data_IF_479798652027
#
_entry.id   IF_479798652027
#
_cell.length_a   1.000
_cell.length_b   1.000
_cell.length_c   1.000
_cell.angle_alpha   90.00
_cell.angle_beta   90.00
_cell.angle_gamma   90.00
#
_symmetry.space_group_name_H-M   'P 1'
#
loop_
_entity.id
_entity.type
_entity.pdbx_description
1 polymer ?
#
# COMPACT_ATOMS: atom_id res chain seq x y z
N UNK A 1 74.61 97.95 -92.21
CA UNK A 1 73.33 97.80 -93.20
C UNK A 1 72.26 97.32 -92.16
N UNK A 2 71.25 97.89 -92.73
CA UNK A 2 70.00 98.07 -91.61
C UNK A 2 69.31 96.18 -91.60
N UNK A 3 70.00 95.54 -92.77
CA UNK A 3 69.13 94.20 -93.32
C UNK A 3 69.80 92.80 -92.53
N UNK A 4 70.75 92.97 -92.14
CA UNK A 4 71.73 91.90 -91.18
C UNK A 4 70.76 91.91 -89.79
N UNK A 5 70.83 92.77 -89.39
CA UNK A 5 70.13 92.54 -87.93
C UNK A 5 68.97 92.59 -87.89
N UNK A 6 67.85 92.81 -88.75
CA UNK A 6 66.73 92.29 -88.84
C UNK A 6 66.72 90.56 -89.11
N UNK A 7 67.34 90.12 -89.75
CA UNK A 7 67.55 88.94 -90.14
C UNK A 7 67.80 88.07 -88.39
N UNK A 8 69.15 88.56 -88.02
CA UNK A 8 69.40 88.13 -86.63
C UNK A 8 68.00 87.83 -85.62
N UNK A 9 67.21 89.13 -85.99
CA UNK A 9 65.91 88.96 -84.99
C UNK A 9 65.37 87.92 -85.15
N UNK A 10 65.07 87.56 -86.42
CA UNK A 10 63.95 86.70 -86.68
C UNK A 10 64.57 85.33 -86.61
N UNK A 11 66.27 84.78 -86.59
CA UNK A 11 65.95 83.56 -86.33
C UNK A 11 66.29 83.43 -84.62
N UNK A 12 66.72 84.43 -83.75
CA UNK A 12 66.61 84.34 -82.38
C UNK A 12 65.20 84.24 -81.91
N UNK A 13 64.09 84.62 -82.92
CA UNK A 13 62.76 84.71 -82.47
C UNK A 13 61.89 82.96 -82.83
N UNK A 14 62.98 83.01 -83.80
CA UNK A 14 62.74 81.34 -84.32
C UNK A 14 63.23 80.17 -83.11
N UNK A 15 64.39 80.63 -82.40
CA UNK A 15 65.54 80.05 -81.65
C UNK A 15 64.53 79.75 -80.26
N UNK A 16 63.71 80.83 -79.66
CA UNK A 16 63.17 81.05 -78.46
C UNK A 16 61.46 79.91 -78.79
N UNK A 17 61.22 80.01 -79.93
CA UNK A 17 60.03 79.26 -80.07
C UNK A 17 60.52 77.91 -79.90
N UNK A 18 61.70 77.63 -80.94
CA UNK A 18 62.30 76.18 -80.40
C UNK A 18 62.24 76.00 -78.75
N UNK A 19 62.76 76.42 -78.04
CA UNK A 19 62.81 76.31 -76.81
C UNK A 19 61.91 76.38 -76.12
N UNK A 20 60.98 77.44 -76.55
CA UNK A 20 59.36 77.25 -75.32
C UNK A 20 59.10 75.99 -75.94
N UNK A 21 58.98 75.93 -77.48
CA UNK A 21 57.92 74.35 -77.62
C UNK A 21 58.93 73.23 -77.24
N UNK A 22 59.60 72.87 -76.99
CA UNK A 22 60.79 72.16 -76.11
C UNK A 22 60.85 72.09 -74.80
N UNK A 23 60.89 73.00 -74.10
CA UNK A 23 59.70 73.23 -72.88
C UNK A 23 58.35 72.66 -72.72
N UNK A 24 57.80 73.24 -73.60
CA UNK A 24 56.03 72.79 -73.14
C UNK A 24 56.23 71.17 -73.87
N UNK A 25 56.95 70.60 -74.55
CA UNK A 25 56.92 69.34 -74.68
C UNK A 25 57.84 68.51 -73.49
N UNK A 26 58.32 68.98 -72.55
CA UNK A 26 59.33 68.49 -71.45
C UNK A 26 58.21 68.40 -70.22
N UNK A 27 57.44 69.75 -70.28
CA UNK A 27 56.88 69.51 -69.38
C UNK A 27 55.16 68.51 -69.79
N UNK A 28 54.48 68.75 -70.92
CA UNK A 28 53.51 67.70 -71.10
C UNK A 28 54.57 66.19 -70.64
N UNK A 29 55.51 65.57 -70.77
CA UNK A 29 56.12 64.63 -70.47
C UNK A 29 55.90 63.99 -68.91
N UNK A 30 56.36 65.55 -68.13
CA UNK A 30 56.35 65.47 -66.96
C UNK A 30 54.79 65.00 -66.23
N UNK A 31 54.07 65.58 -66.61
CA UNK A 31 52.68 65.94 -66.44
C UNK A 31 52.03 64.32 -66.80
N UNK A 32 52.24 63.80 -68.23
CA UNK A 32 52.04 62.35 -68.59
C UNK A 32 52.43 61.34 -67.06
N UNK A 33 53.94 61.65 -66.82
CA UNK A 33 54.56 61.09 -65.91
C UNK A 33 53.74 60.56 -64.57
N UNK A 34 53.06 61.95 -64.21
CA UNK A 34 52.44 62.14 -63.18
C UNK A 34 51.35 61.85 -62.84
N UNK A 35 50.50 61.60 -63.74
CA UNK A 35 49.30 61.06 -64.39
C UNK A 35 49.13 59.72 -64.17
N UNK A 36 50.23 58.71 -64.56
CA UNK A 36 50.57 57.74 -64.57
C UNK A 36 50.38 57.15 -63.23
N UNK A 37 51.65 57.98 -62.73
CA UNK A 37 51.97 57.46 -61.23
C UNK A 37 51.01 57.73 -60.25
N UNK A 38 50.17 58.21 -60.48
CA UNK A 38 48.80 58.48 -59.32
C UNK A 38 47.70 58.12 -59.51
N UNK A 39 47.50 57.24 -61.18
CA UNK A 39 46.59 55.90 -61.57
C UNK A 39 47.41 54.73 -61.02
N UNK A 40 48.79 54.49 -60.45
CA UNK A 40 49.24 53.40 -60.22
C UNK A 40 49.32 53.59 -58.67
N UNK A 41 49.59 54.30 -57.85
CA UNK A 41 48.93 54.88 -56.48
C UNK A 41 47.71 54.34 -56.20
N UNK A 42 46.65 54.79 -56.93
CA UNK A 42 45.07 54.70 -57.01
C UNK A 42 44.80 53.27 -56.91
N UNK A 43 45.33 52.49 -57.90
CA UNK A 43 45.36 51.31 -58.24
C UNK A 43 46.00 50.44 -56.79
N UNK A 44 46.90 50.93 -56.47
CA UNK A 44 47.67 50.10 -55.19
C UNK A 44 46.61 50.64 -53.86
N UNK A 45 46.18 51.73 -53.90
CA UNK A 45 45.10 51.99 -52.53
C UNK A 45 43.57 50.95 -52.48
N UNK A 46 43.40 50.45 -54.02
CA UNK A 46 42.20 49.60 -54.45
C UNK A 46 42.65 48.45 -53.91
N UNK A 47 43.72 47.92 -54.31
CA UNK A 47 44.42 46.72 -53.62
C UNK A 47 44.18 46.49 -52.04
N UNK A 48 44.82 47.61 -51.26
CA UNK A 48 45.10 47.20 -50.00
C UNK A 48 43.83 47.02 -49.37
N UNK A 49 43.24 48.44 -50.03
CA UNK A 49 41.25 48.21 -49.68
C UNK A 49 40.60 47.32 -50.04
N UNK A 50 40.74 46.48 -51.12
CA UNK A 50 39.88 44.84 -51.68
C UNK A 50 40.56 44.03 -50.51
N UNK A 51 42.37 44.10 -50.10
CA UNK A 51 42.67 43.02 -49.52
C UNK A 51 42.64 43.12 -48.03
N UNK A 52 42.81 44.25 -46.95
CA UNK A 52 41.56 44.24 -46.00
C UNK A 52 40.51 44.07 -45.83
N UNK A 53 39.31 44.31 -47.03
CA UNK A 53 38.00 43.98 -46.67
C UNK A 53 37.99 42.47 -46.72
N UNK A 54 38.47 41.99 -47.35
CA UNK A 54 39.02 40.19 -47.60
C UNK A 54 39.09 39.55 -46.09
N UNK A 55 40.53 39.93 -45.37
CA UNK A 55 40.87 39.88 -44.60
C UNK A 55 40.32 39.89 -42.98
N UNK A 56 39.08 40.82 -43.05
CA UNK A 56 38.48 41.26 -42.24
C UNK A 56 37.40 40.25 -42.07
N UNK A 57 36.60 40.17 -43.32
CA UNK A 57 35.53 39.40 -43.40
C UNK A 57 36.13 37.55 -43.01
N UNK A 58 37.15 37.19 -43.75
CA UNK A 58 38.06 35.66 -43.56
C UNK A 58 37.93 35.75 -42.11
N UNK A 59 38.58 36.88 -41.13
CA UNK A 59 38.46 36.84 -39.77
C UNK A 59 37.08 37.16 -39.40
N UNK A 60 36.24 37.61 -39.87
CA UNK A 60 35.29 37.62 -39.46
C UNK A 60 34.39 36.28 -39.45
N UNK A 61 34.34 35.46 -40.16
CA UNK A 61 33.96 34.19 -40.93
C UNK A 61 34.64 32.86 -39.77
N UNK A 62 35.66 33.03 -39.36
CA UNK A 62 36.59 32.56 -38.81
C UNK A 62 36.10 32.52 -36.93
N UNK A 63 35.84 33.79 -36.74
CA UNK A 63 35.22 33.87 -35.45
C UNK A 63 34.07 33.51 -35.21
N UNK A 64 32.88 33.77 -36.27
CA UNK A 64 31.88 32.73 -36.12
C UNK A 64 31.83 31.40 -35.96
N UNK A 65 32.96 31.02 -36.97
CA UNK A 65 32.58 29.02 -36.58
C UNK A 65 33.60 29.02 -35.16
N UNK A 66 33.84 29.46 -34.97
CA UNK A 66 34.44 29.22 -33.43
C UNK A 66 33.70 29.49 -32.32
N UNK A 67 32.67 30.76 -32.27
CA UNK A 67 32.04 30.97 -31.76
C UNK A 67 30.70 29.36 -31.91
N UNK A 68 30.49 29.45 -32.77
CA UNK A 68 29.19 28.05 -33.00
C UNK A 68 29.59 26.82 -32.26
N UNK A 69 31.16 26.40 -32.96
CA UNK A 69 31.72 25.33 -31.98
C UNK A 69 31.76 25.46 -30.71
N UNK A 70 32.01 26.50 -29.92
CA UNK A 70 32.21 26.54 -28.51
C UNK A 70 30.41 26.45 -28.00
N UNK A 71 30.01 26.94 -28.84
CA UNK A 71 28.52 26.76 -28.43
C UNK A 71 27.98 25.09 -28.33
N UNK A 72 28.41 24.74 -29.58
CA UNK A 72 28.33 23.11 -29.64
C UNK A 72 29.03 22.39 -28.62
N UNK A 73 29.81 22.76 -28.42
CA UNK A 73 31.00 21.80 -26.63
C UNK A 73 29.96 22.35 -25.72
N UNK A 74 30.01 23.21 -25.24
CA UNK A 74 29.30 23.57 -24.00
C UNK A 74 27.70 22.93 -24.02
N UNK A 75 26.83 22.61 -24.94
CA UNK A 75 25.90 21.79 -25.26
C UNK A 75 26.01 20.55 -24.99
N UNK A 76 27.02 19.74 -25.72
CA UNK A 76 27.14 18.78 -25.33
C UNK A 76 28.00 18.31 -24.04
N UNK A 77 28.89 19.08 -23.13
CA UNK A 77 29.23 19.20 -22.06
C UNK A 77 28.39 18.93 -20.91
N UNK A 78 27.48 19.92 -21.25
CA UNK A 78 25.74 20.12 -20.24
C UNK A 78 25.05 18.85 -20.65
N UNK A 79 24.98 18.78 -21.09
CA UNK A 79 24.18 16.95 -21.47
C UNK A 79 24.80 16.34 -20.99
N UNK A 80 26.05 15.90 -21.23
CA UNK A 80 26.86 14.72 -20.56
C UNK A 80 27.01 14.87 -19.48
N UNK A 81 27.00 15.67 -18.76
CA UNK A 81 27.28 16.05 -17.34
C UNK A 81 25.42 15.86 -16.54
N UNK A 82 24.62 16.66 -17.22
CA UNK A 82 23.29 16.47 -16.68
C UNK A 82 23.06 14.41 -16.90
N UNK A 83 23.49 13.98 -18.08
CA UNK A 83 23.15 12.37 -18.06
C UNK A 83 24.11 11.77 -17.02
N UNK A 84 25.05 12.16 -16.78
CA UNK A 84 26.30 11.19 -15.98
C UNK A 84 25.39 11.61 -14.25
N UNK A 85 24.90 12.32 -14.13
CA UNK A 85 24.67 13.15 -12.81
C UNK A 85 23.11 12.17 -12.89
N UNK A 86 22.20 11.83 -13.95
CA UNK A 86 21.13 11.83 -13.57
C UNK A 86 21.33 9.85 -13.79
N UNK A 87 22.10 9.46 -14.35
CA UNK A 87 23.17 7.69 -13.93
C UNK A 87 23.40 7.58 -12.02
N UNK A 88 23.95 8.58 -12.11
CA UNK A 88 24.75 8.58 -10.49
C UNK A 88 23.41 8.43 -9.43
N UNK A 89 22.38 9.65 -9.87
CA UNK A 89 21.26 9.20 -9.12
C UNK A 89 20.24 8.11 -8.84
N UNK A 90 20.21 7.91 -10.20
CA UNK A 90 19.03 6.51 -10.80
C UNK A 90 19.84 5.27 -9.50
N UNK A 91 21.56 5.27 -9.91
CA UNK A 91 22.34 4.22 -9.43
C UNK A 91 21.71 4.00 -7.55
N UNK A 92 22.40 5.30 -7.31
CA UNK A 92 21.84 5.47 -5.54
C UNK A 92 20.10 5.45 -5.29
N UNK A 93 19.74 5.25 -6.29
CA UNK A 93 18.20 5.23 -6.12
C UNK A 93 18.01 3.40 -5.86
N UNK A 94 18.44 2.62 -6.84
CA UNK A 94 18.68 1.27 -7.34
C UNK A 94 19.43 0.72 -5.72
N UNK A 95 20.46 1.16 -5.79
CA UNK A 95 20.98 0.70 -4.71
C UNK A 95 20.05 0.38 -3.03
N UNK A 96 19.39 1.77 -2.86
CA UNK A 96 19.17 1.81 -1.68
C UNK A 96 18.00 1.51 -1.71
N UNK A 97 17.21 1.09 -2.74
CA UNK A 97 15.80 -0.02 -2.75
C UNK A 97 15.95 -1.33 -2.78
N UNK A 98 17.49 -1.49 -3.72
CA UNK A 98 17.58 -3.07 -3.14
C UNK A 98 18.59 -3.50 -1.56
N UNK A 99 18.96 -2.68 -1.09
CA UNK A 99 19.22 -2.61 -0.01
C UNK A 99 17.70 -2.77 1.24
N UNK A 100 17.00 -2.43 1.35
CA UNK A 100 15.37 -2.17 1.50
C UNK A 100 14.76 -3.25 1.27
N UNK A 101 14.94 -4.25 0.07
CA UNK A 101 14.90 -5.71 -0.37
C UNK A 101 15.64 -6.42 0.80
N UNK A 102 16.53 -6.47 0.66
CA UNK A 102 17.30 -6.99 1.19
C UNK A 102 16.80 -7.82 3.10
N UNK A 103 16.98 -6.53 3.66
CA UNK A 103 16.37 -6.32 4.89
C UNK A 103 14.94 -7.05 4.96
N UNK A 104 14.03 -6.51 4.10
CA UNK A 104 12.60 -7.00 4.27
C UNK A 104 12.68 -8.50 3.96
N UNK A 105 13.26 -9.24 2.94
CA UNK A 105 13.73 -10.72 2.89
C UNK A 105 14.31 -11.73 3.93
N UNK A 106 15.33 -10.63 5.00
CA UNK A 106 16.12 -11.37 6.30
C UNK A 106 14.68 -11.61 7.59
N UNK A 107 13.83 -10.51 7.72
CA UNK A 107 12.76 -10.13 8.06
C UNK A 107 11.52 -11.42 8.01
N UNK A 108 11.40 -11.17 6.62
CA UNK A 108 10.29 -12.53 6.24
C UNK A 108 11.06 -13.74 6.92
N UNK A 109 12.12 -13.95 6.28
CA UNK A 109 12.57 -15.40 6.49
C UNK A 109 12.42 -15.52 8.51
N UNK A 110 13.43 -14.58 9.07
CA UNK A 110 12.89 -14.78 10.63
C UNK A 110 11.91 -14.99 10.94
N UNK A 111 10.92 -14.38 10.45
CA UNK A 111 9.67 -14.76 10.96
C UNK A 111 9.04 -16.36 10.46
N UNK A 112 9.93 -16.61 9.29
CA UNK A 112 9.53 -18.28 8.73
C UNK A 112 10.00 -18.99 9.59
N UNK A 113 11.12 -18.85 10.08
CA UNK A 113 11.91 -19.83 11.07
C UNK A 113 11.20 -19.93 12.21
N UNK A 114 10.43 -18.86 13.23
CA UNK A 114 9.99 -18.78 13.89
C UNK A 114 8.83 -19.47 14.04
N UNK A 115 8.06 -19.01 13.18
CA UNK A 115 6.70 -19.65 12.80
C UNK A 115 6.56 -21.27 12.76
N UNK A 116 8.11 -22.11 12.15
CA UNK A 116 8.04 -22.92 12.19
C UNK A 116 8.27 -23.86 13.25
N UNK A 117 9.49 -23.08 14.03
CA UNK A 117 9.59 -23.55 15.37
C UNK A 117 8.31 -23.67 16.30
N UNK A 118 7.47 -22.59 16.25
CA UNK A 118 6.31 -22.43 17.08
C UNK A 118 5.61 -23.79 16.67
N UNK A 119 4.94 -23.90 15.39
CA UNK A 119 4.34 -24.97 15.10
C UNK A 119 4.95 -26.30 15.24
N UNK A 120 6.30 -26.67 15.43
CA UNK A 120 7.25 -27.83 16.13
C UNK A 120 6.80 -28.08 17.68
N UNK A 121 6.96 -26.79 18.26
CA UNK A 121 6.61 -26.66 19.36
C UNK A 121 4.68 -27.37 19.88
N UNK A 122 4.25 -27.06 19.27
CA UNK A 122 2.45 -27.16 19.22
C UNK A 122 2.67 -28.45 19.09
N UNK A 123 2.82 -29.36 18.21
CA UNK A 123 3.43 -30.75 17.52
C UNK A 123 3.57 -31.30 19.22
N UNK A 124 4.44 -31.01 19.34
CA UNK A 124 5.14 -32.19 20.18
C UNK A 124 3.90 -31.95 21.60
N UNK A 125 3.77 -30.58 21.67
CA UNK A 125 2.76 -30.45 23.24
C UNK A 125 1.12 -31.47 22.72
N UNK A 126 0.74 -31.34 21.39
CA UNK A 126 -0.47 -32.15 21.28
C UNK A 126 -0.14 -33.96 21.75
N UNK A 127 1.12 -34.23 20.59
CA UNK A 127 1.61 -35.56 21.07
C UNK A 127 1.37 -36.12 22.77
N UNK A 128 2.05 -34.76 22.95
CA UNK A 128 2.16 -35.73 24.55
C UNK A 128 1.17 -35.51 25.19
N UNK A 129 -0.59 -34.37 24.88
CA UNK A 129 -1.57 -33.97 25.68
C UNK A 129 -1.94 -35.24 25.35
N UNK A 130 -1.81 -35.60 24.23
CA UNK A 130 -2.70 -37.35 23.70
C UNK A 130 -2.15 -38.52 23.86
N UNK A 131 -1.07 -38.56 24.23
CA UNK A 131 -0.45 -39.37 25.29
C UNK A 131 -1.31 -40.07 26.75
N UNK A 132 -0.72 -38.63 27.50
CA UNK A 132 -1.42 -38.84 28.00
C UNK A 132 -3.03 -38.91 28.89
N UNK A 133 -3.65 -38.42 27.72
CA UNK A 133 -5.39 -39.40 28.16
C UNK A 133 -5.84 -40.01 27.29
N UNK A 134 -4.74 -40.84 26.81
CA UNK A 134 -5.06 -42.25 26.05
C UNK A 134 -4.50 -43.22 27.67
N UNK A 135 -3.45 -42.63 28.04
CA UNK A 135 -2.92 -43.22 29.33
C UNK A 135 -4.18 -43.27 30.21
N UNK A 136 -4.94 -42.30 30.45
CA UNK A 136 -5.58 -42.27 31.36
C UNK A 136 -7.34 -42.86 31.33
N UNK A 137 -7.58 -43.00 29.67
CA UNK A 137 -8.52 -43.57 29.26
C UNK A 137 -8.40 -44.99 29.56
N UNK A 138 -6.55 -45.68 29.25
CA UNK A 138 -6.68 -47.33 29.47
C UNK A 138 -6.81 -47.18 30.82
N UNK A 139 -6.43 -47.16 31.46
CA UNK A 139 -6.21 -46.84 33.48
C UNK A 139 -8.13 -46.59 33.53
N UNK A 140 -9.06 -45.75 32.81
CA UNK A 140 -10.42 -46.13 33.13
C UNK A 140 -10.80 -46.97 32.93
N UNK A 141 -10.77 -47.93 31.49
CA UNK A 141 -11.09 -48.75 31.20
C UNK A 141 -10.84 -50.05 31.94
N UNK A 142 -9.71 -50.66 32.62
CA UNK A 142 -9.28 -51.39 33.48
C UNK A 142 -9.64 -51.13 34.60
N UNK A 143 -10.06 -49.98 35.38
CA UNK A 143 -10.91 -49.95 36.46
C UNK A 143 -12.40 -50.24 36.37
N UNK A 144 -12.90 -49.86 35.20
CA UNK A 144 -14.23 -50.32 34.83
C UNK A 144 -14.45 -51.60 34.92
N UNK A 145 -13.39 -52.35 34.45
CA UNK A 145 -13.69 -53.67 33.69
C UNK A 145 -13.71 -54.67 35.23
N UNK A 146 -12.66 -54.06 36.40
CA UNK A 146 -12.41 -54.69 37.25
C UNK A 146 -14.12 -54.47 38.52
N UNK A 147 -14.35 -53.62 38.23
CA UNK A 147 -15.74 -53.52 39.06
C UNK A 147 -16.55 -54.04 38.70
N UNK A 148 -17.12 -54.39 37.06
CA UNK A 148 -17.88 -55.04 36.76
C UNK A 148 -17.52 -56.72 36.78
N UNK A 149 -16.99 -57.27 37.41
CA UNK A 149 -15.64 -58.36 37.42
C UNK A 149 -15.97 -58.88 38.61
N UNK A 150 -16.34 -57.77 39.88
CA UNK A 150 -16.37 -57.74 41.06
C UNK A 150 -17.68 -58.14 41.68
N UNK A 151 -17.72 -59.34 42.42
CA UNK A 151 -18.68 -60.05 43.00
C UNK A 151 -19.55 -59.08 43.68
N UNK A 152 -20.76 -59.12 43.57
CA UNK A 152 -21.71 -57.99 44.49
C UNK A 152 -22.22 -58.58 46.24
N UNK A 153 -20.85 -58.48 46.63
CA UNK A 153 -20.84 -58.36 48.05
C UNK A 153 -21.37 -57.08 48.68
N UNK A 154 -22.35 -57.01 48.38
CA UNK A 154 -23.25 -55.61 49.32
C UNK A 154 -23.82 -56.40 50.27
N UNK A 155 -23.05 -56.07 51.46
CA UNK A 155 -24.33 -56.94 52.89
C UNK A 155 -25.55 -56.36 52.51
N UNK A 156 -27.03 -56.93 52.60
CA UNK A 156 -28.05 -56.59 52.55
C UNK A 156 -28.14 -55.87 53.69
N UNK A 157 -28.08 -54.58 53.35
CA UNK A 157 -28.40 -53.32 54.80
C UNK A 157 -29.92 -53.76 54.45
N UNK A 158 -30.66 -54.19 56.00
CA UNK A 158 -31.84 -54.00 55.79
C UNK A 158 -32.87 -52.57 55.83
N UNK A 159 -31.89 -51.93 56.00
CA UNK A 159 -32.60 -50.79 56.02
C UNK A 159 -33.50 -49.80 55.37
N UNK A 160 -32.85 -50.34 53.77
CA UNK A 160 -33.52 -49.45 52.59
C UNK A 160 -35.19 -50.46 52.37
N UNK A 161 -35.45 -51.42 53.63
CA UNK A 161 -36.80 -51.71 53.34
C UNK A 161 -38.16 -50.82 53.87
N UNK A 162 -38.01 -49.94 54.35
CA UNK A 162 -39.05 -48.52 54.73
C UNK A 162 -39.81 -48.06 53.49
N UNK A 163 -40.51 -48.23 52.98
CA UNK A 163 -41.41 -47.90 52.02
C UNK A 163 -41.61 -46.63 52.62
N UNK A 164 -41.28 -45.97 52.31
CA UNK A 164 -41.57 -44.18 52.45
C UNK A 164 -42.85 -44.03 52.07
N UNK A 165 -43.88 -43.80 53.07
CA UNK A 165 -45.07 -43.42 53.15
C UNK A 165 -45.27 -42.22 52.25
N UNK A 166 -45.84 -42.52 51.07
CA UNK A 166 -46.16 -41.46 49.83
C UNK A 166 -47.34 -40.35 50.40
N UNK A 167 -47.01 -39.24 51.04
CA UNK A 167 -48.38 -38.47 50.91
C UNK A 167 -48.95 -38.64 49.05
N UNK A 168 -50.67 -38.72 49.46
CA UNK A 168 -51.31 -38.26 48.00
C UNK A 168 -51.09 -37.05 47.94
N UNK A 169 -51.03 -36.30 46.99
CA UNK A 169 -51.34 -35.19 46.22
C UNK A 169 -53.07 -35.37 46.03
N UNK A 170 -53.50 -33.44 46.78
CA UNK A 170 -55.19 -33.91 46.66
C UNK A 170 -55.35 -33.19 45.18
N UNK A 171 -56.86 -33.31 44.67
CA UNK A 171 -57.14 -33.43 43.37
C UNK A 171 -57.19 -31.57 43.34
N UNK A 172 -57.41 -31.08 42.30
CA UNK A 172 -57.47 -29.57 41.90
C UNK A 172 -58.93 -29.58 41.11
N UNK A 173 -59.80 -29.04 41.29
CA UNK A 173 -60.87 -28.81 40.07
C UNK A 173 -61.27 -27.29 39.63
N UNK A 174 -60.70 -26.84 40.30
CA UNK A 174 -60.76 -24.85 40.49
C UNK A 174 -61.69 -24.72 41.55
N UNK A 175 -62.34 -25.34 42.05
CA UNK A 175 -63.40 -24.86 43.35
C UNK A 175 -62.43 -23.61 44.67
N UNK A 176 -61.21 -24.91 44.68
CA UNK A 176 -60.11 -23.67 45.81
C UNK A 176 -59.21 -22.74 45.11
N UNK A 177 -58.78 -21.88 45.83
CA UNK A 177 -57.85 -20.84 44.96
C UNK A 177 -56.68 -21.47 44.68
N UNK A 178 -56.44 -21.39 43.32
CA UNK A 178 -55.15 -22.28 42.92
C UNK A 178 -53.60 -21.58 44.23
N UNK A 179 -53.11 -21.00 44.44
CA UNK A 179 -52.49 -20.54 45.96
C UNK A 179 -52.32 -21.47 46.91
N UNK A 180 -53.58 -21.54 47.22
CA UNK A 180 -53.76 -22.72 48.52
C UNK A 180 -53.29 -24.17 48.10
N UNK A 181 -54.13 -24.41 46.50
CA UNK A 181 -53.50 -25.93 46.31
C UNK A 181 -52.25 -25.82 45.97
N UNK A 182 -51.36 -25.12 45.45
CA UNK A 182 -49.95 -24.98 45.09
C UNK A 182 -49.41 -24.94 45.90
N UNK A 183 -49.57 -24.11 47.30
CA UNK A 183 -49.08 -24.52 48.46
C UNK A 183 -48.91 -25.72 49.13
N UNK A 184 -49.88 -26.40 49.35
CA UNK A 184 -50.57 -27.74 49.45
C UNK A 184 -49.12 -28.99 48.90
N UNK A 185 -49.55 -28.92 47.52
CA UNK A 185 -48.66 -29.66 46.42
C UNK A 185 -46.94 -29.61 46.78
N UNK A 186 -46.93 -28.03 46.89
CA UNK A 186 -45.93 -27.98 47.35
C UNK A 186 -45.11 -28.92 48.76
N UNK A 187 -46.01 -28.53 49.74
CA UNK A 187 -45.40 -29.13 51.00
C UNK A 187 -45.53 -31.11 50.24
N UNK A 188 -46.68 -31.52 49.71
CA UNK A 188 -46.82 -32.84 49.40
C UNK A 188 -45.24 -33.42 48.66
N UNK A 189 -45.12 -32.59 47.60
CA UNK A 189 -43.35 -32.97 46.84
C UNK A 189 -42.61 -32.68 47.79
N UNK A 190 -42.31 -32.26 48.25
CA UNK A 190 -41.24 -32.16 49.13
C UNK A 190 -40.77 -33.14 50.26
N UNK A 191 -41.96 -33.64 50.76
CA UNK A 191 -42.17 -34.26 51.90
C UNK A 191 -41.46 -35.96 50.96
N UNK A 192 -42.28 -35.99 49.83
CA UNK A 192 -42.30 -37.34 48.95
C UNK A 192 -40.51 -37.45 48.31
N UNK A 193 -39.79 -36.15 48.15
CA UNK A 193 -38.76 -36.06 47.51
C UNK A 193 -39.01 -36.10 45.78
N UNK A 194 -39.64 -35.26 45.44
CA UNK A 194 -39.65 -35.69 44.06
C UNK A 194 -39.42 -34.47 43.51
N UNK A 195 -38.70 -35.04 42.37
CA UNK A 195 -38.30 -34.41 41.10
C UNK A 195 -39.08 -33.35 40.70
N UNK A 196 -38.58 -32.94 39.51
CA UNK A 196 -39.34 -31.43 38.87
C UNK A 196 -40.05 -32.41 37.62
N UNK A 197 -39.64 -33.15 37.25
CA UNK A 197 -40.12 -34.26 36.70
C UNK A 197 -41.15 -35.08 37.15
N UNK A 198 -41.48 -35.58 38.28
CA UNK A 198 -42.15 -36.55 39.04
C UNK A 198 -43.61 -35.29 39.42
N UNK A 199 -42.34 -33.98 39.74
CA UNK A 199 -43.54 -32.99 40.24
C UNK A 199 -44.88 -32.66 39.21
N UNK A 200 -44.40 -32.35 37.74
CA UNK A 200 -45.11 -32.09 36.71
C UNK A 200 -45.90 -33.15 36.57
N UNK A 201 -45.41 -34.13 36.57
CA UNK A 201 -46.63 -35.76 36.18
C UNK A 201 -47.25 -35.88 37.06
N UNK A 202 -47.38 -35.59 38.38
CA UNK A 202 -48.13 -35.85 39.61
C UNK A 202 -49.13 -34.38 39.43
N UNK A 203 -48.85 -32.93 38.95
CA UNK A 203 -49.68 -32.04 39.27
C UNK A 203 -50.46 -31.92 37.87
N UNK A 204 -50.21 -33.01 37.00
CA UNK A 204 -51.03 -33.15 35.86
C UNK A 204 -51.86 -34.36 36.27
N UNK A 205 -51.93 -35.04 36.74
CA UNK A 205 -52.51 -36.31 37.36
C UNK A 205 -53.26 -35.82 38.61
N UNK A 206 -53.19 -34.69 39.48
CA UNK A 206 -54.33 -34.28 40.12
C UNK A 206 -55.02 -33.44 39.73
N UNK A 207 -55.55 -32.79 38.38
CA UNK A 207 -56.15 -31.44 37.74
C UNK A 207 -57.62 -32.67 37.37
N UNK A 208 -58.68 -31.67 37.84
CA UNK A 208 -59.84 -32.23 37.79
C UNK A 208 -60.69 -31.50 36.97
N UNK A 209 -62.02 -31.79 36.45
CA UNK A 209 -62.56 -30.50 36.24
C UNK A 209 -62.42 -29.76 35.05
N UNK A 210 -63.08 -28.17 35.19
CA UNK A 210 -62.42 -27.04 34.93
C UNK A 210 -61.01 -27.35 34.80
N UNK A 211 -60.49 -27.33 35.82
CA UNK A 211 -58.99 -27.11 35.87
C UNK A 211 -58.33 -28.22 34.78
N UNK A 212 -58.61 -29.73 34.33
CA UNK A 212 -58.04 -30.33 33.43
C UNK A 212 -58.13 -30.19 32.09
N UNK A 213 -59.31 -28.88 32.08
CA UNK A 213 -58.87 -28.46 30.41
C UNK A 213 -57.84 -27.73 30.14
N UNK A 214 -57.09 -26.82 31.21
CA UNK A 214 -55.95 -25.94 31.04
C UNK A 214 -55.33 -26.45 29.94
N UNK A 215 -55.02 -28.27 30.34
CA UNK A 215 -54.01 -28.92 29.96
C UNK A 215 -54.26 -28.97 28.31
N UNK A 216 -55.36 -28.80 27.49
CA UNK A 216 -55.59 -28.28 26.31
C UNK A 216 -54.89 -27.62 25.59
N UNK A 217 -54.26 -26.83 26.11
CA UNK A 217 -53.87 -25.34 25.53
C UNK A 217 -52.45 -25.53 25.66
N UNK A 218 -51.91 -26.88 26.27
CA UNK A 218 -50.48 -27.18 26.35
C UNK A 218 -50.21 -28.23 25.78
N UNK A 219 -49.06 -28.20 24.64
CA UNK A 219 -48.21 -28.91 24.12
C UNK A 219 -47.89 -30.48 24.81
N UNK A 220 -47.99 -31.86 24.02
CA UNK A 220 -47.79 -32.44 24.89
C UNK A 220 -46.00 -33.35 25.17
N UNK A 221 -45.38 -32.80 24.71
CA UNK A 221 -43.93 -32.35 25.13
C UNK A 221 -43.61 -31.29 25.78
N UNK A 222 -44.56 -30.61 26.43
CA UNK A 222 -44.48 -29.76 27.44
C UNK A 222 -45.34 -29.97 28.84
N UNK A 223 -45.87 -30.78 28.63
CA UNK A 223 -46.78 -31.23 29.92
C UNK A 223 -45.69 -32.04 31.09
N UNK A 224 -44.38 -32.23 30.79
CA UNK A 224 -43.28 -33.05 31.75
C UNK A 224 -42.76 -32.05 32.19
N UNK A 225 -42.60 -30.57 32.02
CA UNK A 225 -42.08 -29.01 32.03
C UNK A 225 -43.29 -28.91 33.30
N UNK A 226 -43.02 -28.52 34.83
CA UNK A 226 -43.46 -28.13 36.02
C UNK A 226 -44.19 -26.64 35.70
N UNK A 227 -42.93 -25.90 35.38
CA UNK A 227 -43.26 -24.66 34.85
C UNK A 227 -44.14 -23.84 33.88
N UNK A 228 -44.36 -24.95 33.12
CA UNK A 228 -45.05 -24.34 32.05
C UNK A 228 -46.99 -24.56 32.58
N UNK A 229 -47.17 -26.16 33.32
CA UNK A 229 -48.14 -26.28 33.34
C UNK A 229 -48.96 -25.05 35.18
N UNK A 230 -47.64 -25.44 35.44
CA UNK A 230 -47.81 -24.13 36.42
C UNK A 230 -48.30 -22.70 36.28
N UNK A 231 -47.88 -21.83 35.02
CA UNK A 231 -48.02 -21.03 34.36
C UNK A 231 -49.53 -20.55 33.88
N UNK A 232 -50.18 -21.75 33.07
CA UNK A 232 -51.03 -21.83 32.66
C UNK A 232 -52.17 -22.24 33.37
N UNK A 233 -51.99 -22.71 34.94
CA UNK A 233 -53.18 -23.01 35.92
C UNK A 233 -53.12 -21.81 36.74
N UNK A 234 -52.18 -20.81 36.63
CA UNK A 234 -51.99 -18.95 37.00
C UNK A 234 -52.92 -18.50 36.67
N UNK A 235 -52.52 -18.75 35.17
CA UNK A 235 -53.11 -17.76 34.41
C UNK A 235 -54.73 -17.34 34.11
N UNK A 236 -55.37 -18.81 34.69
CA UNK A 236 -56.98 -19.46 34.43
C UNK A 236 -57.25 -18.90 36.03
N UNK A 237 -56.92 -19.82 36.68
CA UNK A 237 -57.31 -19.69 38.16
C UNK A 237 -56.34 -19.05 39.56
N UNK A 238 -55.54 -18.15 39.21
CA UNK A 238 -54.67 -17.29 40.02
C UNK A 238 -55.91 -16.39 40.55
N UNK A 239 -55.53 -16.03 41.46
CA UNK A 239 -56.00 -14.85 42.17
C UNK A 239 -56.12 -12.98 41.80
N UNK A 240 -56.61 -12.98 41.21
CA UNK A 240 -56.53 -11.78 40.30
C UNK A 240 -55.90 -10.03 41.62
N UNK A 241 -54.75 -10.17 41.90
CA UNK A 241 -54.34 -9.03 42.47
C UNK A 241 -54.06 -7.81 41.31
#
# INVERSE_FOLDING_TARGET
MPWTRAMDEKFEMLLAMMKEMKAGQEEMKAGQEEVKAGQEEMKAGQEEMKAGLEKKMEAGQERMEQVQEEMIDLIRAGKEEMRTHVESQVEGIKDHVDGCIGRMEEEVQGVKGKIEEVEGEVHMKIEEVKSEVQEKMSDLERRLSDLETRPNNFPANPEFMYSRPTVKPLTFDGLTSWTVFKTQFNVVSSTNGWTDFVKASQLVASLRGSAAEVLQGIPADKLTDLTTIEKALESRFGDST
#
